data_IF_020380979906
#
_entry.id   IF_020380979906
#
_cell.length_a   1.000
_cell.length_b   1.000
_cell.length_c   1.000
_cell.angle_alpha   90.00
_cell.angle_beta   90.00
_cell.angle_gamma   90.00
#
_symmetry.space_group_name_H-M   'P 1'
#
loop_
_entity.id
_entity.type
_entity.pdbx_description
1 polymer ?
#
# COMPACT_ATOMS: atom_id res chain seq x y z
N UNK A 1 16.65 -11.93 -27.44
CA UNK A 1 15.45 -12.79 -26.82
C UNK A 1 16.30 -12.53 -25.31
N UNK A 2 15.58 -11.83 -24.27
CA UNK A 2 15.89 -11.61 -22.66
C UNK A 2 14.67 -12.69 -22.51
N UNK A 3 15.56 -13.61 -21.99
CA UNK A 3 14.74 -14.73 -20.61
C UNK A 3 14.03 -13.83 -19.51
N UNK A 4 12.77 -13.80 -19.59
CA UNK A 4 12.00 -13.69 -18.62
C UNK A 4 11.72 -15.09 -17.56
N UNK A 5 12.94 -14.64 -16.78
CA UNK A 5 13.14 -15.57 -15.12
C UNK A 5 11.90 -15.51 -14.98
N UNK A 6 11.15 -16.53 -14.50
CA UNK A 6 9.47 -16.32 -13.81
C UNK A 6 9.99 -16.23 -12.03
N UNK A 7 10.43 -14.43 -12.03
CA UNK A 7 10.10 -14.37 -10.69
C UNK A 7 9.15 -15.08 -9.64
N UNK A 8 9.41 -16.43 -9.21
CA UNK A 8 8.10 -16.25 -8.07
C UNK A 8 7.81 -15.42 -6.80
N UNK A 9 5.87 -15.26 -7.68
CA UNK A 9 5.64 -14.55 -6.75
C UNK A 9 5.56 -14.41 -5.10
N UNK A 10 6.00 -13.21 -4.64
CA UNK A 10 6.97 -13.17 -3.17
C UNK A 10 5.42 -13.06 -2.69
N UNK A 11 5.63 -13.98 -0.88
CA UNK A 11 3.89 -14.21 -0.18
C UNK A 11 3.39 -12.79 0.07
N UNK A 12 4.20 -11.54 0.31
CA UNK A 12 3.57 -10.64 0.65
C UNK A 12 2.58 -9.64 -1.15
N UNK A 13 2.33 -9.92 -1.91
CA UNK A 13 1.82 -10.02 -3.13
C UNK A 13 1.07 -10.77 -3.41
N UNK A 14 1.32 -12.17 -3.18
CA UNK A 14 0.41 -12.82 -2.84
C UNK A 14 -0.78 -12.55 -1.55
N UNK A 15 -0.68 -12.30 -0.71
CA UNK A 15 -1.60 -11.49 0.81
C UNK A 15 -2.00 -10.05 -0.35
N UNK A 16 -1.50 -9.29 -1.00
CA UNK A 16 -1.86 -8.11 -1.66
C UNK A 16 -3.09 -8.48 -2.29
N UNK A 17 -3.23 -9.57 -3.12
CA UNK A 17 -3.86 -9.88 -4.08
C UNK A 17 -5.39 -10.72 -3.65
N UNK A 18 -5.75 -11.12 -2.27
CA UNK A 18 -6.48 -11.56 -1.81
C UNK A 18 -7.94 -10.79 -1.43
N UNK A 19 -7.55 -9.02 -1.54
CA UNK A 19 -8.63 -8.18 -1.10
C UNK A 19 -9.42 -8.23 -2.54
N UNK A 20 -10.72 -9.06 -2.37
CA UNK A 20 -11.43 -8.84 -3.82
C UNK A 20 -12.80 -8.30 -3.05
N UNK A 21 -13.87 -7.70 -4.10
CA UNK A 21 -15.33 -7.23 -4.08
C UNK A 21 -15.72 -7.71 -3.13
N UNK A 22 -16.62 -9.24 -2.85
CA UNK A 22 -17.47 -9.66 -2.33
C UNK A 22 -17.04 -9.86 -0.65
N UNK A 23 -15.60 -9.50 -0.35
CA UNK A 23 -15.49 -9.96 0.95
C UNK A 23 -16.50 -8.88 1.96
N UNK A 24 -17.02 -9.67 2.98
CA UNK A 24 -17.90 -8.56 3.95
C UNK A 24 -16.49 -7.86 5.03
N UNK A 25 -17.15 -6.82 5.70
CA UNK A 25 -16.46 -6.07 6.60
C UNK A 25 -15.23 -6.79 7.67
N UNK A 26 -15.56 -8.02 8.13
CA UNK A 26 -15.33 -8.80 9.07
C UNK A 26 -14.08 -9.53 8.32
N UNK A 27 -14.32 -9.77 7.19
CA UNK A 27 -12.94 -10.52 5.95
C UNK A 27 -11.90 -9.33 5.77
N UNK A 28 -12.54 -8.57 5.76
CA UNK A 28 -11.44 -7.50 4.66
C UNK A 28 -10.73 -7.16 6.35
N UNK A 29 -11.20 -6.71 7.63
CA UNK A 29 -10.56 -6.65 8.73
C UNK A 29 -8.97 -7.34 8.77
N UNK A 30 -9.76 -8.82 8.49
CA UNK A 30 -9.17 -9.56 9.02
C UNK A 30 -8.00 -9.99 8.00
N UNK A 31 -8.31 -9.75 6.56
CA UNK A 31 -6.52 -9.43 5.66
C UNK A 31 -5.98 -8.23 5.84
N UNK A 32 -6.47 -7.01 6.49
CA UNK A 32 -5.64 -5.97 6.37
C UNK A 32 -5.09 -6.50 8.17
N UNK A 33 -5.10 -7.29 8.92
CA UNK A 33 -4.52 -7.82 10.11
C UNK A 33 -3.24 -8.53 9.71
N UNK A 34 -4.09 -9.78 8.76
CA UNK A 34 -2.92 -10.45 8.10
C UNK A 34 -1.66 -9.69 7.42
N UNK A 35 -2.07 -8.87 6.81
CA UNK A 35 -1.25 -8.04 5.59
C UNK A 35 -0.39 -7.29 6.22
N UNK A 36 -0.87 -6.26 7.35
CA UNK A 36 -0.33 -5.57 8.76
C UNK A 36 0.98 -6.01 9.07
N UNK A 37 0.62 -7.38 9.73
CA UNK A 37 1.57 -8.56 10.45
C UNK A 37 2.91 -8.74 9.92
N UNK A 38 2.43 -9.29 8.77
CA UNK A 38 3.06 -9.43 7.71
C UNK A 38 4.08 -8.51 7.51
N UNK A 39 3.73 -7.78 6.72
CA UNK A 39 4.10 -6.30 6.04
C UNK A 39 5.33 -5.86 6.90
N UNK A 40 4.74 -5.11 7.99
CA UNK A 40 5.68 -5.05 9.55
C UNK A 40 6.67 -6.45 10.18
N UNK A 41 6.24 -7.29 10.10
CA UNK A 41 7.29 -8.22 10.75
C UNK A 41 7.99 -9.05 9.34
N UNK A 42 7.95 -8.93 8.26
CA UNK A 42 8.88 -9.78 7.75
C UNK A 42 8.89 -9.16 6.13
N UNK A 43 8.85 -7.71 5.65
CA UNK A 43 9.37 -7.12 5.05
C UNK A 43 9.82 -5.61 5.31
N UNK A 44 11.11 -5.39 4.21
CA UNK A 44 11.65 -4.41 4.62
C UNK A 44 11.62 -3.94 2.82
N UNK A 45 11.99 -2.08 2.28
CA UNK A 45 11.93 -1.69 1.54
C UNK A 45 13.83 -2.14 0.96
N UNK A 46 14.08 -2.39 0.23
CA UNK A 46 15.45 -2.08 -0.53
C UNK A 46 15.93 -1.12 -1.34
N UNK A 47 16.40 -0.41 -1.35
CA UNK A 47 16.67 0.99 -2.47
C UNK A 47 18.29 0.81 -2.09
N UNK A 48 19.19 0.44 -3.44
CA UNK A 48 20.47 0.31 -3.65
C UNK A 48 20.86 -0.24 -2.06
N UNK A 49 21.87 0.35 -1.51
CA UNK A 49 22.84 -0.24 -0.16
C UNK A 49 21.90 0.13 0.93
N UNK A 50 20.48 0.63 1.00
CA UNK A 50 20.22 1.24 2.11
C UNK A 50 18.76 -0.10 2.03
N UNK A 51 18.31 -0.28 3.15
CA UNK A 51 16.67 -0.72 3.84
C UNK A 51 16.26 0.01 4.69
N UNK A 52 14.71 -0.31 3.98
CA UNK A 52 13.72 0.58 5.25
C UNK A 52 12.99 -0.25 5.75
N UNK A 53 12.64 -0.21 6.78
CA UNK A 53 11.97 -0.83 7.69
C UNK A 53 10.39 0.00 7.44
N UNK A 54 9.77 -1.20 7.93
CA UNK A 54 7.92 0.04 7.62
C UNK A 54 7.51 -0.05 9.65
N UNK A 55 7.44 1.38 9.92
CA UNK A 55 7.15 1.39 11.32
C UNK A 55 5.10 1.56 11.32
N UNK A 56 4.64 2.35 10.53
CA UNK A 56 3.53 2.51 10.62
C UNK A 56 2.96 2.65 9.05
N UNK A 57 1.77 1.63 8.66
CA UNK A 57 1.15 1.86 7.71
C UNK A 57 -0.40 2.07 7.44
N UNK A 58 -1.47 2.39 6.85
CA UNK A 58 -2.62 2.99 7.27
C UNK A 58 -3.42 2.32 5.19
N UNK A 59 -4.48 1.40 5.52
CA UNK A 59 -5.14 0.83 4.74
C UNK A 59 -5.98 1.80 3.81
N UNK A 60 -5.91 1.93 2.76
CA UNK A 60 -7.34 2.57 1.90
C UNK A 60 -7.70 0.92 1.03
N UNK A 61 -8.95 0.92 0.90
CA UNK A 61 -10.06 -0.16 0.31
C UNK A 61 -11.21 0.48 0.29
N UNK A 62 -11.62 0.15 -1.06
CA UNK A 62 -12.91 0.33 -1.87
C UNK A 62 -13.50 -0.96 -2.56
N UNK A 63 -14.33 -1.23 -2.56
CA UNK A 63 -15.45 -2.24 -2.94
C UNK A 63 -16.92 -1.93 -3.16
N UNK A 64 -18.02 -2.45 -3.94
CA UNK A 64 -19.48 -2.27 -3.16
C UNK A 64 -19.54 -2.42 -2.06
N UNK A 65 -19.52 -3.51 -1.47
CA UNK A 65 -19.35 -3.74 0.05
C UNK A 65 -19.01 -2.70 0.61
N UNK A 66 -17.61 -2.32 0.32
CA UNK A 66 -17.40 -1.03 1.44
C UNK A 66 -16.63 0.30 0.41
N UNK A 67 -17.87 0.79 0.45
CA UNK A 67 -17.41 1.98 -0.22
C UNK A 67 -16.72 3.42 0.65
N UNK A 68 -15.81 3.05 1.07
CA UNK A 68 -14.76 4.01 1.49
C UNK A 68 -14.74 5.47 0.76
N UNK A 69 -16.16 6.09 0.88
CA UNK A 69 -16.51 7.14 -0.03
C UNK A 69 -16.31 8.77 1.22
N UNK A 70 -15.41 9.89 0.51
CA UNK A 70 -15.96 11.04 0.89
C UNK A 70 -16.64 11.87 0.00
N UNK A 71 -17.09 12.91 1.00
CA UNK A 71 -18.77 13.94 0.27
C UNK A 71 -17.83 15.07 0.14
N UNK A 72 -17.74 15.80 -1.03
CA UNK A 72 -17.62 16.75 -1.40
C UNK A 72 -18.04 17.84 -1.27
N UNK A 73 -17.78 19.30 -1.12
CA UNK A 73 -18.57 20.54 -1.29
C UNK A 73 -19.92 20.83 -1.83
N UNK A 74 -19.69 19.40 -2.68
CA UNK A 74 -20.77 19.55 -3.74
C UNK A 74 -21.90 18.42 -3.44
N UNK A 75 -21.69 17.79 -2.60
CA UNK A 75 -22.53 16.55 -1.80
C UNK A 75 -22.02 15.55 -3.24
N UNK A 76 -20.79 15.82 -3.75
CA UNK A 76 -20.50 14.48 -4.50
C UNK A 76 -20.11 13.49 -3.75
N UNK A 77 -20.31 12.29 -4.09
CA UNK A 77 -19.69 11.13 -3.19
C UNK A 77 -18.56 10.89 -4.11
N UNK A 78 -17.07 10.36 -3.80
CA UNK A 78 -15.86 9.88 -4.48
C UNK A 78 -15.24 8.93 -3.57
N UNK A 79 -14.93 7.94 -3.85
CA UNK A 79 -13.89 6.57 -3.05
C UNK A 79 -12.86 7.75 -2.73
N UNK A 80 -12.23 7.22 -1.74
CA UNK A 80 -10.85 7.74 -1.21
C UNK A 80 -9.66 7.05 -2.04
N UNK A 81 -10.23 6.31 -2.64
CA UNK A 81 -8.94 5.25 -3.74
C UNK A 81 -9.37 5.32 -5.00
N UNK A 82 -8.62 5.66 -5.56
CA UNK A 82 -8.58 6.08 -6.95
C UNK A 82 -8.02 5.05 -7.88
N UNK A 83 -8.82 4.79 -9.33
CA UNK A 83 -8.02 3.88 -10.29
C UNK A 83 -7.10 3.79 -10.65
N UNK A 84 -6.00 5.07 -10.33
CA UNK A 84 -4.66 4.21 -10.36
C UNK A 84 -4.39 3.25 -9.32
N UNK A 85 -4.97 2.89 -8.67
CA UNK A 85 -4.42 1.77 -7.56
C UNK A 85 -4.18 0.40 -8.18
N UNK A 86 -4.46 0.85 -9.27
CA UNK A 86 -5.34 -0.74 -10.05
C UNK A 86 -4.72 -1.47 -10.57
N UNK A 87 -3.19 -1.36 -11.27
CA UNK A 87 -2.76 -2.41 -12.26
C UNK A 87 -2.64 -3.90 -11.62
N UNK A 88 -1.59 -3.55 -10.48
CA UNK A 88 -0.79 -4.67 -9.57
C UNK A 88 -0.62 -4.78 -8.28
N UNK A 89 -0.45 -5.72 -7.62
CA UNK A 89 -0.47 -6.18 -6.34
C UNK A 89 0.95 -6.00 -5.88
N UNK A 90 1.20 -5.28 -5.09
CA UNK A 90 2.65 -4.35 -4.74
C UNK A 90 3.60 -3.44 -5.52
N UNK A 91 2.73 -3.19 -6.77
CA UNK A 91 3.27 -1.99 -6.73
C UNK A 91 3.18 -0.65 -6.50
N UNK A 92 4.34 0.46 -6.76
CA UNK A 92 3.82 1.53 -5.67
C UNK A 92 3.52 2.60 -6.56
N UNK A 93 2.37 3.33 -6.04
CA UNK A 93 1.60 4.79 -6.77
C UNK A 93 2.06 5.98 -5.59
N UNK A 94 3.03 6.72 -6.37
CA UNK A 94 3.35 8.26 -5.95
C UNK A 94 2.16 8.91 -6.23
N UNK A 95 1.42 9.97 -5.45
CA UNK A 95 0.41 10.94 -5.27
C UNK A 95 0.69 11.92 -4.45
N UNK A 96 -0.22 13.03 -4.48
CA UNK A 96 -0.24 14.65 -3.56
C UNK A 96 -0.34 13.82 -2.27
N UNK A 97 -0.26 12.78 -1.24
CA UNK A 97 -0.58 12.95 0.28
C UNK A 97 0.80 11.76 0.54
N UNK A 98 1.56 11.20 -0.65
CA UNK A 98 2.51 10.25 -0.18
C UNK A 98 2.61 8.81 -1.05
N UNK A 99 2.63 8.03 -0.78
CA UNK A 99 3.37 6.70 -1.39
C UNK A 99 2.48 5.66 -1.05
N UNK A 100 1.72 4.66 -1.88
CA UNK A 100 1.19 3.63 -1.99
C UNK A 100 1.11 2.35 -2.21
N UNK A 101 1.44 1.32 -1.88
CA UNK A 101 1.79 -0.30 -2.10
C UNK A 101 0.41 -0.51 -2.59
N UNK A 102 0.03 -0.78 -4.03
CA UNK A 102 -1.24 -1.37 -4.46
C UNK A 102 -1.96 -2.68 -3.80
N UNK A 103 -2.76 -3.18 -4.14
CA UNK A 103 -3.62 -4.07 -3.85
C UNK A 103 -3.94 -4.49 -5.18
N UNK A 104 -4.10 -5.65 -5.18
CA UNK A 104 -5.14 -6.12 -6.62
C UNK A 104 -6.35 -5.56 -6.97
N UNK A 105 -6.39 -5.07 -7.90
CA UNK A 105 -7.49 -4.62 -7.99
C UNK A 105 -8.12 -4.76 -9.67
N UNK A 106 -9.67 -4.41 -9.56
CA UNK A 106 -10.32 -4.39 -10.47
C UNK A 106 -11.09 -3.86 -11.16
N UNK A 107 -11.10 -3.26 -12.30
CA UNK A 107 -11.81 -2.25 -13.65
C UNK A 107 -12.67 -3.41 -14.62
N UNK A 108 -14.35 -2.98 -13.95
CA UNK A 108 -15.47 -3.43 -14.54
C UNK A 108 -15.16 -2.84 -16.11
N UNK A 109 -14.73 -3.71 -17.06
CA UNK A 109 -15.35 -3.51 -18.59
C UNK A 109 -16.40 -3.28 -18.70
N UNK A 110 -17.32 -3.18 -18.19
CA UNK A 110 -19.05 -3.15 -18.70
C UNK A 110 -19.34 -1.68 -18.29
N UNK A 111 -18.24 -0.42 -18.29
CA UNK A 111 -19.00 1.03 -17.99
C UNK A 111 -18.61 1.40 -19.63
N UNK A 112 -19.85 1.23 -20.31
CA UNK A 112 -20.02 1.99 -21.57
C UNK A 112 -20.91 3.39 -21.13
N UNK A 113 -20.28 4.13 -20.78
CA UNK A 113 -20.32 5.29 -20.24
C UNK A 113 -19.20 6.17 -19.24
N UNK A 114 -19.26 7.04 -19.97
CA UNK A 114 -17.96 8.41 -19.42
C UNK A 114 -17.99 8.73 -18.17
N UNK A 115 -17.66 7.44 -17.22
CA UNK A 115 -17.39 7.78 -15.88
C UNK A 115 -16.04 7.49 -15.48
N UNK A 116 -14.87 8.08 -15.73
CA UNK A 116 -13.28 7.57 -15.57
C UNK A 116 -13.41 7.18 -14.03
N UNK A 117 -14.17 6.84 -13.20
CA UNK A 117 -13.94 6.46 -12.09
C UNK A 117 -14.71 5.49 -11.77
N UNK A 118 -15.14 4.13 -12.72
CA UNK A 118 -15.54 3.09 -12.01
C UNK A 118 -14.72 1.88 -11.91
N UNK A 119 -14.13 1.56 -10.63
CA UNK A 119 -13.63 -0.03 -10.69
C UNK A 119 -14.38 -1.00 -9.39
N UNK A 120 -14.46 -1.97 -9.89
CA UNK A 120 -15.07 -2.72 -8.81
C UNK A 120 -14.48 -3.13 -7.28
N UNK A 121 -12.99 -3.03 -7.62
CA UNK A 121 -12.60 -3.17 -5.77
C UNK A 121 -11.04 -2.44 -6.03
N UNK A 122 -10.33 -2.26 -5.32
CA UNK A 122 -8.99 -1.68 -5.34
C UNK A 122 -8.77 -0.69 -3.75
N UNK A 123 -7.23 -0.33 -4.03
CA UNK A 123 -6.87 0.15 -2.64
C UNK A 123 -5.73 0.06 -2.84
N UNK A 124 -4.87 0.26 -1.99
CA UNK A 124 -3.66 0.79 -1.25
C UNK A 124 -3.32 0.75 0.12
N UNK A 125 -1.77 0.51 -0.03
CA UNK A 125 -1.12 0.72 1.44
C UNK A 125 -0.52 1.79 1.82
N UNK A 126 -0.92 3.08 2.57
CA UNK A 126 -0.12 4.35 2.67
C UNK A 126 0.74 4.33 3.57
N UNK A 127 2.27 4.77 2.81
CA UNK A 127 3.62 4.02 3.74
C UNK A 127 3.01 5.49 4.62
N UNK A 128 3.62 5.20 6.28
CA UNK A 128 3.37 6.71 7.44
C UNK A 128 4.87 6.81 7.41
N UNK A 129 5.17 5.87 8.07
CA UNK A 129 6.62 5.98 8.51
C UNK A 129 7.70 4.30 8.41
N UNK A 130 8.53 5.15 8.09
CA UNK A 130 9.58 4.34 7.92
C UNK A 130 11.10 4.36 8.56
N UNK A 131 11.74 3.49 9.02
CA UNK A 131 13.39 3.22 10.04
C UNK A 131 13.72 2.92 8.47
N UNK A 132 15.17 3.85 8.36
CA UNK A 132 16.14 3.92 7.61
C UNK A 132 17.15 3.07 8.47
N UNK A 133 17.84 1.97 7.62
CA UNK A 133 18.71 1.29 8.29
C UNK A 133 20.10 1.55 7.28
N UNK A 134 21.16 1.02 8.04
CA UNK A 134 22.95 1.29 7.33
C UNK A 134 22.59 -0.21 6.47
N UNK A 135 23.70 -0.32 5.99
CA UNK A 135 24.10 -1.49 5.28
C UNK A 135 24.29 -2.86 5.51
N UNK A 136 24.55 -2.57 6.96
CA UNK A 136 24.46 -3.36 8.60
C UNK A 136 23.19 -3.74 8.86
N UNK A 137 22.53 -2.96 8.51
CA UNK A 137 20.98 -3.44 9.11
C UNK A 137 21.20 -2.62 10.42
N UNK A 138 21.90 -1.69 11.12
CA UNK A 138 21.85 -0.95 12.09
C UNK A 138 20.93 0.17 11.76
N UNK A 139 19.53 0.67 12.54
CA UNK A 139 18.92 1.66 12.81
C UNK A 139 19.73 2.88 12.44
N UNK A 140 19.78 4.10 11.74
CA UNK A 140 19.87 5.12 11.94
C UNK A 140 18.96 5.63 12.83
N UNK A 141 20.10 6.60 13.20
CA UNK A 141 18.79 8.03 14.32
C UNK A 141 17.70 8.27 14.12
N UNK A 142 17.16 8.81 12.58
CA UNK A 142 16.06 9.66 12.23
C UNK A 142 15.03 8.58 11.88
N UNK A 143 13.96 8.40 12.03
CA UNK A 143 12.85 8.03 11.36
C UNK A 143 11.99 8.94 10.12
N UNK A 144 11.96 8.60 9.51
CA UNK A 144 11.16 9.26 8.13
C UNK A 144 9.76 8.89 8.94
N UNK A 145 9.16 9.95 8.93
CA UNK A 145 7.84 9.94 9.58
C UNK A 145 7.15 11.14 8.58
N UNK A 146 5.87 10.19 8.41
CA UNK A 146 5.24 11.36 7.37
C UNK A 146 4.72 10.71 6.08
N UNK A 147 3.84 10.46 5.73
CA UNK A 147 3.76 9.80 4.08
C UNK A 147 4.62 10.49 3.22
N UNK A 148 4.41 11.89 2.98
CA UNK A 148 5.03 12.90 2.41
C UNK A 148 6.52 12.84 2.23
N UNK A 149 6.82 12.26 3.45
CA UNK A 149 8.11 12.39 3.59
C UNK A 149 9.24 10.87 3.36
N UNK A 150 7.87 10.34 3.26
CA UNK A 150 8.92 8.74 3.19
C UNK A 150 8.29 8.64 1.81
N UNK A 151 7.37 9.01 0.94
CA UNK A 151 7.58 9.22 -0.57
C UNK A 151 8.54 9.95 -1.08
N UNK A 152 9.48 10.97 -0.36
CA UNK A 152 10.73 11.33 -0.72
C UNK A 152 11.77 10.87 -0.45
N UNK A 153 11.73 10.04 0.59
CA UNK A 153 12.87 9.29 0.91
C UNK A 153 13.13 7.99 -0.14
N UNK A 154 11.62 7.64 -1.01
CA UNK A 154 12.07 6.87 -1.85
C UNK A 154 12.30 6.66 -3.34
N UNK A 155 11.41 8.45 -3.44
CA UNK A 155 10.92 8.58 -4.78
C UNK A 155 11.90 10.11 -4.56
N UNK A 156 12.54 10.58 -4.40
CA UNK A 156 13.00 11.83 -4.70
C UNK A 156 13.70 11.87 -6.36
N UNK A 157 12.96 12.49 -6.77
CA UNK A 157 13.91 12.67 -8.55
C UNK A 157 14.85 13.22 -8.47
N UNK A 158 15.85 13.98 -7.27
CA UNK A 158 17.40 14.95 -7.61
C UNK A 158 18.13 13.82 -7.24
N UNK A 159 17.95 12.77 -6.97
CA UNK A 159 18.61 11.56 -6.88
C UNK A 159 19.23 10.64 -7.50
N UNK A 160 20.15 10.16 -8.21
CA UNK A 160 20.09 8.87 -9.27
C UNK A 160 20.16 7.35 -8.40
N UNK A 161 19.10 7.54 -7.77
CA UNK A 161 18.74 5.85 -6.68
C UNK A 161 17.81 5.25 -7.87
N UNK A 162 17.85 3.52 -7.36
CA UNK A 162 17.63 2.45 -8.13
C UNK A 162 15.76 2.84 -7.71
N UNK A 163 15.06 2.01 -8.36
CA UNK A 163 13.40 1.97 -7.70
C UNK A 163 13.18 1.28 -6.88
N UNK A 164 12.94 1.32 -5.81
CA UNK A 164 12.42 0.67 -4.39
C UNK A 164 11.64 -0.85 -4.88
N UNK A 165 12.14 -1.88 -4.30
CA UNK A 165 11.69 -2.97 -3.78
C UNK A 165 11.49 -3.35 -2.64
N UNK A 166 10.14 -4.33 -2.51
CA UNK A 166 9.88 -5.15 -1.42
C UNK A 166 10.82 -6.00 -1.54
N UNK A 167 11.28 -6.45 -0.40
CA UNK A 167 12.20 -7.78 -0.23
C UNK A 167 11.55 -8.44 1.12
N UNK A 168 11.25 -9.63 1.79
CA UNK A 168 10.83 -10.47 2.78
C UNK A 168 12.36 -10.99 3.26
N UNK A 169 11.88 -11.04 4.70
CA UNK A 169 13.10 -11.24 5.58
C UNK A 169 13.07 -12.74 5.96
N UNK A 170 14.16 -13.27 6.05
CA UNK A 170 14.93 -15.05 6.44
C UNK A 170 14.33 -15.35 7.23
N UNK A 171 14.07 -14.47 8.63
CA UNK A 171 13.36 -14.34 10.01
C UNK A 171 12.56 -13.65 10.17
N UNK A 172 11.24 -13.48 10.43
CA UNK A 172 10.27 -13.06 11.02
C UNK A 172 10.63 -11.91 12.22
N UNK A 173 10.57 -10.79 12.45
CA UNK A 173 10.23 -9.47 13.79
C UNK A 173 9.01 -9.87 14.12
N UNK A 174 9.05 -9.61 15.65
CA UNK A 174 7.65 -9.63 16.37
C UNK A 174 6.99 -8.16 15.74
N UNK A 175 5.77 -8.19 15.43
CA UNK A 175 5.33 -6.87 14.72
C UNK A 175 4.07 -6.90 15.93
N UNK A 176 3.72 -5.51 16.91
CA UNK A 176 2.62 -5.56 17.44
C UNK A 176 1.63 -4.60 16.89
N UNK A 177 0.57 -5.05 16.08
CA UNK A 177 -0.56 -4.52 15.08
C UNK A 177 -1.48 -4.01 15.81
N UNK A 178 -1.51 -2.78 16.01
CA UNK A 178 -2.62 -2.28 16.44
C UNK A 178 -3.05 -1.32 15.45
N UNK A 179 -5.01 -1.76 15.55
CA UNK A 179 -5.35 -0.74 14.62
C UNK A 179 -6.33 -0.24 15.35
N UNK A 180 -6.22 1.23 14.76
CA UNK A 180 -7.31 2.18 14.79
C UNK A 180 -8.41 2.84 13.96
N UNK A 181 -9.57 2.28 14.66
CA UNK A 181 -10.26 2.82 13.45
C UNK A 181 -10.63 4.33 13.33
N UNK A 182 -10.53 5.03 11.88
CA UNK A 182 -11.23 6.41 12.20
C UNK A 182 -12.28 6.63 12.98
N UNK A 183 -12.78 7.69 13.56
CA UNK A 183 -14.05 8.16 14.04
C UNK A 183 -14.12 9.07 12.49
N UNK A 184 -15.29 8.58 12.32
CA UNK A 184 -15.56 9.85 11.42
C UNK A 184 -16.13 10.73 12.31
N UNK A 185 -15.72 11.65 12.64
CA UNK A 185 -16.78 12.64 13.01
C UNK A 185 -17.68 13.16 12.49
N UNK A 186 -18.77 12.77 13.04
CA UNK A 186 -20.54 13.67 12.47
C UNK A 186 -20.10 15.39 12.85
N UNK A 187 -19.72 15.69 11.48
CA UNK A 187 -19.51 17.05 11.58
C UNK A 187 -20.91 17.88 10.77
#
# INVERSE_FOLDING_TARGET
MVKIENKKETVIVSKLSKLKENLDEQSVEQEFRNIAEYLLGNCYIKQDDIEYRFLEVEFYYYSKLHPDIKVDNKNKETPFVYPRHCDKAGVFFTHTSGVDICFKSCISQNGSGSNENSFDYGGGILIRSLLRLDKNGKPQETVVAGPWDCCDALFNYTDEKSYPIIEEVEEAMDADVRSVKRQIGDG
#
